data_IF_211680179706
#
_entry.id   IF_211680179706
#
_cell.length_a   1.000
_cell.length_b   1.000
_cell.length_c   1.000
_cell.angle_alpha   90.00
_cell.angle_beta   90.00
_cell.angle_gamma   90.00
#
_symmetry.space_group_name_H-M   'P 1'
#
loop_
_entity.id
_entity.type
_entity.pdbx_description
1 polymer ?
#
# COMPACT_ATOMS: atom_id res chain seq x y z
N UNK A 1 28.58 -9.89 3.04
CA UNK A 1 27.30 -9.94 2.29
C UNK A 1 27.09 -8.85 1.65
N UNK A 2 26.89 -9.53 0.58
CA UNK A 2 26.34 -8.75 -0.41
C UNK A 2 25.53 -6.96 -0.62
N UNK A 3 26.15 -6.44 -1.36
CA UNK A 3 25.31 -5.38 -1.78
C UNK A 3 24.43 -4.87 -2.61
N UNK A 4 23.19 -5.11 -1.87
CA UNK A 4 22.45 -4.87 -3.02
C UNK A 4 22.11 -3.55 -3.65
N UNK A 5 22.30 -3.64 -4.94
CA UNK A 5 22.06 -2.65 -6.00
C UNK A 5 21.09 -1.88 -6.44
N UNK A 6 20.65 -0.61 -6.31
CA UNK A 6 18.92 0.21 -6.66
C UNK A 6 19.40 1.29 -7.78
N UNK A 7 18.90 0.93 -9.12
CA UNK A 7 19.22 2.18 -10.10
C UNK A 7 17.69 2.12 -10.36
N UNK A 8 17.65 3.56 -11.16
CA UNK A 8 16.44 3.71 -11.92
C UNK A 8 16.39 2.64 -13.15
N UNK A 9 15.05 2.44 -13.74
CA UNK A 9 14.91 1.46 -14.98
C UNK A 9 14.04 2.17 -15.77
N UNK A 10 13.47 3.36 -15.17
CA UNK A 10 12.14 3.98 -16.29
C UNK A 10 11.28 4.98 -15.15
N UNK A 11 10.54 4.99 -15.99
CA UNK A 11 8.80 5.67 -15.81
C UNK A 11 7.48 5.27 -16.87
N UNK A 12 6.58 5.48 -15.75
CA UNK A 12 5.28 5.50 -16.30
C UNK A 12 4.88 6.84 -15.98
N UNK A 13 3.90 7.53 -16.98
CA UNK A 13 3.17 8.22 -16.34
C UNK A 13 1.50 8.18 -17.41
N UNK A 14 0.50 8.75 -17.06
CA UNK A 14 -0.77 8.36 -17.27
C UNK A 14 -1.53 9.25 -16.58
N UNK A 15 -1.27 9.93 -15.06
CA UNK A 15 -2.52 10.07 -14.31
C UNK A 15 -2.25 11.82 -14.43
N UNK A 16 -2.63 12.32 -15.46
CA UNK A 16 -2.39 13.88 -15.75
C UNK A 16 -1.73 14.57 -14.86
N UNK A 17 -0.51 14.53 -14.17
CA UNK A 17 0.14 15.23 -12.93
C UNK A 17 -0.19 14.86 -11.51
N UNK A 18 -1.36 13.90 -11.27
CA UNK A 18 -2.34 13.93 -10.61
C UNK A 18 -1.52 12.71 -9.46
N UNK A 19 -1.58 13.02 -8.37
CA UNK A 19 -0.74 12.21 -7.72
C UNK A 19 -0.91 10.34 -7.59
N UNK A 20 0.07 9.58 -7.56
CA UNK A 20 0.00 8.27 -8.13
C UNK A 20 -0.32 7.53 -6.79
N UNK A 21 -1.68 7.92 -6.00
CA UNK A 21 -2.25 7.30 -4.47
C UNK A 21 -1.78 6.02 -4.36
N UNK A 22 -1.46 4.52 -4.88
CA UNK A 22 -1.41 3.72 -4.89
C UNK A 22 -1.11 2.32 -6.07
N UNK A 23 -0.54 1.47 -5.59
CA UNK A 23 -0.04 0.24 -6.70
C UNK A 23 -0.40 -0.74 -6.48
N UNK A 24 -0.25 -1.50 -6.89
CA UNK A 24 -0.50 -3.16 -7.35
C UNK A 24 0.21 -4.20 -7.91
N UNK A 25 0.80 -4.91 -7.48
CA UNK A 25 1.10 -6.26 -8.93
C UNK A 25 0.72 -7.34 -8.54
N UNK A 26 0.66 -8.43 -8.82
CA UNK A 26 0.41 -9.87 -8.79
C UNK A 26 0.96 -10.88 -9.22
N UNK A 27 1.89 -12.23 -9.07
CA UNK A 27 2.40 -12.72 -9.01
C UNK A 27 1.79 -13.77 -10.39
N UNK A 28 0.40 -13.54 -10.68
CA UNK A 28 0.16 -14.21 -11.81
C UNK A 28 0.47 -13.61 -13.21
N UNK A 29 0.69 -12.47 -13.18
CA UNK A 29 1.26 -11.67 -14.29
C UNK A 29 2.12 -10.68 -14.10
N UNK A 30 3.54 -11.12 -14.20
CA UNK A 30 4.55 -10.26 -14.04
C UNK A 30 4.54 -9.31 -14.94
N UNK A 31 3.77 -8.74 -16.03
CA UNK A 31 4.16 -7.48 -16.74
C UNK A 31 2.59 -6.88 -16.35
N UNK A 32 1.94 -7.04 -15.46
CA UNK A 32 0.80 -6.35 -14.72
C UNK A 32 1.07 -5.15 -13.78
N UNK A 33 0.83 -4.21 -13.99
CA UNK A 33 1.02 -3.12 -12.86
C UNK A 33 -0.70 -2.47 -12.91
N UNK A 34 -0.65 -2.19 -11.48
CA UNK A 34 -2.35 -1.55 -11.21
C UNK A 34 -1.94 0.00 -10.38
N UNK A 35 -2.29 1.15 -11.31
CA UNK A 35 -2.15 2.21 -10.53
C UNK A 35 -3.41 3.05 -10.19
N UNK A 36 -4.00 3.98 -8.62
CA UNK A 36 -4.33 4.64 -8.35
C UNK A 36 -4.43 5.76 -8.38
N UNK A 37 -5.32 6.89 -8.49
CA UNK A 37 -4.61 8.11 -8.67
C UNK A 37 -5.93 9.45 -8.24
N UNK A 38 -5.65 10.47 -7.36
CA UNK A 38 -6.15 11.78 -7.19
C UNK A 38 -6.90 11.93 -9.07
N UNK A 39 -6.91 11.32 -9.92
CA UNK A 39 -7.18 11.76 -10.77
C UNK A 39 -8.69 11.11 -11.36
N UNK A 40 -8.72 10.22 -10.11
CA UNK A 40 -10.19 9.85 -10.18
C UNK A 40 -10.27 8.18 -10.97
N UNK A 41 -9.07 8.01 -11.63
CA UNK A 41 -9.22 6.47 -12.09
C UNK A 41 -7.94 5.59 -11.75
N UNK A 42 -7.98 4.98 -12.17
CA UNK A 42 -7.10 3.70 -11.70
C UNK A 42 -6.34 3.13 -13.24
N UNK A 43 -5.47 2.56 -13.64
CA UNK A 43 -4.58 2.57 -14.92
C UNK A 43 -4.40 0.86 -14.97
N UNK A 44 -4.60 0.44 -15.71
CA UNK A 44 -4.32 -1.37 -15.98
C UNK A 44 -2.34 -0.69 -16.58
N UNK A 45 -1.50 -1.08 -16.76
CA UNK A 45 -0.41 -0.92 -16.96
C UNK A 45 0.15 -2.52 -18.16
N UNK A 46 0.34 -2.38 -18.99
CA UNK A 46 1.30 -3.63 -19.95
C UNK A 46 2.80 -3.02 -19.58
N UNK A 47 3.54 -3.66 -18.84
CA UNK A 47 4.45 -3.57 -18.89
C UNK A 47 5.46 -4.12 -19.71
N UNK A 48 6.69 -3.38 -20.47
CA UNK A 48 7.39 -3.93 -21.87
C UNK A 48 8.89 -3.87 -21.27
N UNK A 49 9.13 -3.82 -19.90
CA UNK A 49 10.70 -3.61 -19.34
C UNK A 49 11.80 -2.87 -20.18
N UNK A 50 11.26 -1.98 -21.44
CA UNK A 50 12.01 -1.27 -21.97
C UNK A 50 12.69 -0.15 -21.63
N UNK A 51 13.67 0.39 -21.70
CA UNK A 51 14.14 1.55 -22.19
C UNK A 51 13.49 2.50 -20.88
N UNK A 52 13.20 3.74 -21.50
CA UNK A 52 13.15 4.97 -20.74
C UNK A 52 11.03 4.98 -20.35
N UNK A 53 10.78 4.47 -21.50
CA UNK A 53 8.64 3.94 -21.12
C UNK A 53 8.54 2.78 -20.97
N UNK A 54 8.83 2.10 -19.39
CA UNK A 54 9.08 1.20 -18.83
C UNK A 54 7.51 0.29 -19.17
N UNK A 55 6.51 0.81 -19.70
CA UNK A 55 5.47 0.36 -20.49
C UNK A 55 4.25 1.34 -20.87
N UNK A 56 3.19 0.61 -20.67
CA UNK A 56 2.25 1.54 -21.87
C UNK A 56 0.34 1.77 -21.06
N UNK A 57 -0.04 1.98 -20.83
CA UNK A 57 -1.77 2.48 -20.68
C UNK A 57 -2.39 1.50 -21.15
N UNK A 58 -2.83 0.23 -20.93
CA UNK A 58 -3.28 -0.84 -21.60
C UNK A 58 -4.60 -0.61 -21.45
N UNK A 59 -5.26 0.46 -20.12
CA UNK A 59 -6.71 -0.14 -19.95
C UNK A 59 -7.06 1.86 -19.15
N UNK A 60 -7.43 2.10 -18.88
CA UNK A 60 -8.59 2.90 -18.15
C UNK A 60 -9.51 2.37 -17.33
N UNK A 61 -9.68 2.41 -16.05
CA UNK A 61 -10.68 1.91 -15.24
C UNK A 61 -11.65 3.40 -14.61
N UNK A 62 -12.46 3.91 -14.92
CA UNK A 62 -13.39 4.64 -14.94
C UNK A 62 -14.84 4.73 -13.58
N UNK A 63 -15.06 5.19 -13.43
CA UNK A 63 -16.13 5.26 -12.35
C UNK A 63 -16.36 5.88 -10.90
N UNK A 64 -15.39 6.15 -9.98
CA UNK A 64 -15.00 6.65 -8.71
C UNK A 64 -15.15 8.17 -9.09
N UNK A 65 -16.16 9.00 -8.04
CA UNK A 65 -16.22 10.20 -8.64
C UNK A 65 -15.54 11.24 -7.71
N UNK A 66 -14.40 10.69 -6.82
CA UNK A 66 -13.44 11.71 -6.11
C UNK A 66 -12.10 10.52 -6.40
N UNK A 67 -10.90 11.09 -5.68
CA UNK A 67 -10.08 10.31 -5.38
C UNK A 67 -10.18 9.11 -5.59
N UNK A 68 -8.68 8.36 -5.95
CA UNK A 68 -8.97 6.53 -5.82
C UNK A 68 -7.75 6.28 -4.73
N UNK A 69 -7.76 6.06 -3.34
CA UNK A 69 -6.66 6.00 -2.39
C UNK A 69 -5.96 4.68 -2.32
N UNK A 70 -6.73 3.64 -3.06
CA UNK A 70 -5.50 2.13 -2.59
C UNK A 70 -6.71 1.68 -3.70
N UNK A 71 -5.58 0.53 -4.38
CA UNK A 71 -5.94 -0.57 -5.00
C UNK A 71 -5.28 -1.75 -4.48
N UNK A 72 -5.75 -2.53 -4.85
CA UNK A 72 -5.48 -4.27 -4.72
C UNK A 72 -5.76 -5.07 -5.55
N UNK A 73 -4.97 -6.32 -5.97
CA UNK A 73 -5.38 -7.56 -7.20
C UNK A 73 -6.01 -9.15 -6.58
N UNK A 74 -6.56 -9.02 -6.85
CA UNK A 74 -7.01 -10.66 -6.01
C UNK A 74 -5.48 -11.65 -6.56
N UNK A 75 -5.61 -12.76 -5.55
CA UNK A 75 -4.28 -13.39 -5.76
C UNK A 75 -4.42 -14.17 -7.13
N UNK A 76 -5.78 -14.52 -8.02
CA UNK A 76 -5.91 -15.04 -9.44
C UNK A 76 -5.72 -13.97 -10.06
N UNK A 77 -5.27 -12.92 -9.95
CA UNK A 77 -4.74 -12.08 -10.83
C UNK A 77 -5.87 -11.17 -11.98
N UNK A 78 -6.91 -11.49 -11.73
CA UNK A 78 -8.47 -11.84 -12.66
C UNK A 78 -9.05 -10.60 -11.86
N UNK A 79 -9.08 -10.08 -10.75
CA UNK A 79 -9.71 -8.73 -9.97
C UNK A 79 -9.36 -7.83 -9.80
N UNK A 80 -9.02 -6.48 -9.11
CA UNK A 80 -9.15 -5.15 -8.53
C UNK A 80 -9.90 -4.67 -7.55
N UNK A 81 -9.45 -4.31 -6.83
CA UNK A 81 -10.48 -4.05 -5.69
C UNK A 81 -10.26 -2.47 -5.43
N UNK A 82 -10.76 -1.14 -5.38
CA UNK A 82 -10.50 0.09 -5.29
C UNK A 82 -11.20 0.57 -3.99
N UNK A 83 -10.55 1.45 -3.60
CA UNK A 83 -11.23 2.52 -2.65
C UNK A 83 -10.96 4.15 -2.65
N UNK A 84 -11.87 4.59 -2.27
CA UNK A 84 -12.21 6.69 -3.16
C UNK A 84 -12.70 6.71 -2.01
N UNK A 85 -12.36 8.30 -1.50
CA UNK A 85 -12.74 9.43 -1.28
C UNK A 85 -14.37 9.45 -1.07
N UNK A 86 -14.77 8.75 -2.38
CA UNK A 86 -16.48 9.01 -2.14
C UNK A 86 -17.13 8.31 -1.81
N UNK A 87 -16.59 7.26 -0.64
CA UNK A 87 -16.56 6.53 0.47
C UNK A 87 -17.60 5.27 -0.12
N UNK A 88 -16.58 5.11 -1.54
CA UNK A 88 -17.15 3.56 -1.82
C UNK A 88 -15.95 2.73 -2.33
N UNK A 89 -16.41 1.58 -1.96
CA UNK A 89 -15.13 0.53 -2.59
C UNK A 89 -16.04 0.10 -4.20
N UNK A 90 -14.85 -0.61 -5.09
CA UNK A 90 -15.29 -1.01 -6.17
C UNK A 90 -14.51 -2.21 -6.80
N UNK A 91 -14.95 -3.21 -7.10
CA UNK A 91 -14.52 -4.60 -7.50
C UNK A 91 -14.47 -4.74 -9.31
N UNK A 92 -13.46 -4.93 -9.58
CA UNK A 92 -13.32 -4.17 -11.20
C UNK A 92 -12.78 -5.77 -11.89
N UNK A 93 -13.66 -6.16 -12.98
CA UNK A 93 -13.12 -7.79 -13.33
C UNK A 93 -11.87 -6.55 -14.42
N UNK A 94 -10.46 -7.37 -14.61
CA UNK A 94 -9.21 -7.08 -15.30
C UNK A 94 -9.65 -7.04 -16.64
N UNK A 95 -10.52 -7.97 -16.54
CA UNK A 95 -10.21 -8.76 -18.81
C UNK A 95 -11.34 -7.90 -19.12
N UNK A 96 -12.47 -7.39 -18.38
CA UNK A 96 -13.14 -6.19 -19.29
C UNK A 96 -13.01 -5.04 -18.97
N UNK A 97 -12.45 -4.81 -17.95
CA UNK A 97 -12.97 -2.82 -17.51
C UNK A 97 -13.37 -2.43 -16.75
N UNK A 98 -14.53 -3.33 -16.31
CA UNK A 98 -15.74 -3.02 -15.64
C UNK A 98 -16.13 -3.32 -14.22
N UNK A 99 -16.79 -2.18 -13.93
CA UNK A 99 -16.92 -2.66 -12.32
C UNK A 99 -18.25 -3.75 -12.25
N UNK A 100 -17.73 -4.65 -11.41
CA UNK A 100 -18.42 -6.18 -11.37
C UNK A 100 -19.53 -5.67 -10.07
N UNK A 101 -19.33 -4.64 -8.63
CA UNK A 101 -19.90 -4.89 -7.78
C UNK A 101 -19.51 -3.13 -6.95
N UNK A 102 -20.20 -2.51 -6.77
CA UNK A 102 -19.80 -1.60 -5.70
C UNK A 102 -20.48 -1.97 -4.45
N UNK A 103 -19.33 -1.49 -3.27
CA UNK A 103 -19.69 -1.42 -1.65
C UNK A 103 -20.20 -0.41 -1.11
N UNK A 104 -21.14 -0.44 -0.31
CA UNK A 104 -21.63 0.98 -0.09
C UNK A 104 -22.04 0.89 1.40
N UNK A 105 -21.53 1.68 2.21
CA UNK A 105 -21.68 1.82 4.06
C UNK A 105 -21.10 2.14 4.41
N UNK A 106 -19.53 2.96 4.01
CA UNK A 106 -18.97 3.73 5.10
C UNK A 106 -19.53 5.69 4.37
N UNK A 107 -19.41 6.04 5.62
CA UNK A 107 -19.91 6.94 5.52
C UNK A 107 -19.14 8.23 5.12
N UNK A 108 -17.75 8.22 5.17
CA UNK A 108 -16.77 8.88 4.75
C UNK A 108 -15.47 8.19 3.98
N UNK A 109 -14.57 8.57 3.52
CA UNK A 109 -13.42 8.39 2.18
C UNK A 109 -13.33 7.11 3.03
N UNK A 110 -13.12 6.26 1.94
CA UNK A 110 -12.65 5.20 2.40
C UNK A 110 -10.84 5.30 2.00
N UNK A 111 -10.05 4.78 2.61
CA UNK A 111 -8.85 4.68 3.10
C UNK A 111 -7.59 3.40 2.30
N UNK A 112 -8.26 2.46 3.02
CA UNK A 112 -7.52 1.44 2.13
C UNK A 112 -8.50 0.46 2.55
N UNK A 113 -8.21 -0.76 1.52
CA UNK A 113 -8.61 -1.87 1.00
C UNK A 113 -7.88 -3.13 0.37
N UNK A 114 -8.40 -4.48 1.38
CA UNK A 114 -7.94 -5.09 1.11
C UNK A 114 -8.34 -7.09 0.67
N UNK A 115 -7.93 -7.73 0.46
CA UNK A 115 -8.53 -9.13 0.14
C UNK A 115 -7.74 -10.12 1.20
N UNK A 116 -8.52 -10.85 1.95
CA UNK A 116 -8.27 -11.90 2.65
C UNK A 116 -7.59 -13.23 1.48
N UNK A 117 -6.32 -13.78 2.10
CA UNK A 117 -5.58 -14.98 1.36
C UNK A 117 -6.33 -15.58 0.07
N UNK A 118 -7.70 -15.87 0.87
CA UNK A 118 -8.09 -16.64 -0.35
C UNK A 118 -9.53 -15.91 -0.60
N UNK A 119 -9.18 -14.63 -0.83
CA UNK A 119 -10.00 -14.01 -1.69
C UNK A 119 -11.52 -13.73 -1.86
N UNK A 120 -11.89 -14.37 -0.33
CA UNK A 120 -13.33 -14.44 -0.62
C UNK A 120 -13.78 -13.39 0.61
N UNK A 121 -13.16 -12.60 1.51
CA UNK A 121 -13.06 -11.59 2.41
C UNK A 121 -12.58 -10.47 1.63
N UNK A 122 -13.03 -8.99 2.21
CA UNK A 122 -12.73 -7.87 1.65
C UNK A 122 -12.44 -7.43 3.22
N UNK A 123 -11.31 -6.47 3.60
CA UNK A 123 -11.52 -5.58 4.65
C UNK A 123 -11.15 -3.78 3.99
N UNK A 124 -11.87 -2.81 4.55
CA UNK A 124 -12.04 -1.13 4.36
C UNK A 124 -11.65 -0.42 5.38
N UNK A 125 -11.09 0.41 5.65
CA UNK A 125 -10.90 1.27 6.62
C UNK A 125 -10.90 2.25 6.23
N UNK A 126 -11.99 3.70 7.13
CA UNK A 126 -12.39 4.91 6.21
C UNK A 126 -11.98 6.07 7.52
N UNK A 127 -11.85 7.01 6.76
CA UNK A 127 -12.15 8.38 7.94
C UNK A 127 -13.22 7.93 8.55
N UNK A 128 -14.50 6.87 8.46
CA UNK A 128 -15.64 7.20 9.36
C UNK A 128 -14.92 6.89 10.93
N UNK A 129 -13.81 6.14 10.99
CA UNK A 129 -13.13 5.94 12.09
C UNK A 129 -13.89 3.96 12.04
N UNK A 130 -14.13 3.37 11.13
CA UNK A 130 -14.59 2.15 11.42
C UNK A 130 -13.89 0.99 10.29
N UNK A 131 -13.83 -0.20 10.72
CA UNK A 131 -13.31 -1.04 9.63
C UNK A 131 -14.42 -2.06 9.27
N UNK A 132 -14.55 -1.96 7.79
CA UNK A 132 -15.95 -2.92 7.50
C UNK A 132 -15.20 -4.42 6.63
N UNK A 133 -15.76 -5.28 7.18
CA UNK A 133 -16.00 -6.18 6.34
C UNK A 133 -17.10 -6.37 5.34
N UNK A 134 -16.66 -7.28 4.70
CA UNK A 134 -17.76 -7.67 2.81
C UNK A 134 -16.92 -8.73 2.59
N UNK A 135 -18.26 -9.33 2.10
CA UNK A 135 -17.80 -10.20 1.29
C UNK A 135 -17.53 -9.87 -0.32
N UNK A 136 -17.77 -10.56 -1.10
CA UNK A 136 -17.30 -10.69 -2.49
C UNK A 136 -18.53 -10.00 -3.16
N UNK A 137 -19.40 -10.13 -2.86
CA UNK A 137 -21.21 -9.56 -3.33
C UNK A 137 -21.85 -7.94 -3.34
N UNK A 138 -20.49 -7.65 -2.38
CA UNK A 138 -20.86 -6.54 -1.81
C UNK A 138 -21.45 -5.90 -0.77
N UNK A 139 -21.65 -7.34 -0.04
CA UNK A 139 -22.75 -7.13 1.26
C UNK A 139 -21.51 -6.45 2.23
N UNK A 140 -22.11 -5.89 3.35
CA UNK A 140 -20.82 -5.31 4.61
C UNK A 140 -21.77 -6.80 5.56
N UNK A 141 -20.62 -7.56 5.69
CA UNK A 141 -20.86 -8.39 6.69
C UNK A 141 -20.67 -8.34 8.28
N UNK A 142 -20.12 -6.92 8.45
CA UNK A 142 -19.78 -6.32 9.81
C UNK A 142 -19.17 -5.44 9.76
N UNK A 143 -19.38 -4.18 10.99
CA UNK A 143 -18.65 -3.01 11.17
C UNK A 143 -17.78 -3.24 12.80
N UNK A 144 -16.52 -2.94 12.75
CA UNK A 144 -15.90 -2.94 13.50
C UNK A 144 -15.78 -1.54 14.37
N UNK A 145 -16.37 -1.32 15.65
CA UNK A 145 -17.17 0.18 15.66
C UNK A 145 -16.56 -0.55 17.47
N UNK A 146 -16.17 -1.60 18.07
CA UNK A 146 -15.86 -1.78 19.62
C UNK A 146 -14.72 -2.10 19.85
N UNK A 147 -14.10 -0.98 20.93
CA UNK A 147 -12.68 -1.17 20.58
C UNK A 147 -11.81 -0.34 19.51
N UNK A 148 -12.61 0.08 18.69
CA UNK A 148 -11.66 0.23 17.15
C UNK A 148 -11.11 1.29 17.45
N UNK A 149 -10.60 2.10 16.45
CA UNK A 149 -9.88 3.62 16.30
C UNK A 149 -10.55 4.42 16.74
N UNK A 150 -10.18 5.16 16.87
CA UNK A 150 -11.24 6.61 17.58
C UNK A 150 -10.53 7.97 16.39
N UNK A 151 -9.53 7.58 15.44
CA UNK A 151 -9.54 8.76 14.56
C UNK A 151 -9.42 7.72 13.01
N UNK A 152 -9.18 8.79 12.32
CA UNK A 152 -9.28 7.87 10.62
C UNK A 152 -8.43 6.40 10.30
N UNK A 153 -9.46 5.66 10.19
CA UNK A 153 -8.66 4.24 9.81
C UNK A 153 -7.60 3.92 8.33
N UNK A 154 -6.49 4.76 8.10
CA UNK A 154 -5.43 4.86 7.42
C UNK A 154 -5.07 3.48 6.52
N UNK A 155 -4.99 2.24 7.20
CA UNK A 155 -4.62 1.43 6.30
C UNK A 155 -4.92 -0.13 6.73
N UNK A 156 -5.71 -0.91 6.11
CA UNK A 156 -5.95 -1.96 6.62
C UNK A 156 -5.35 -3.04 6.03
N UNK A 157 -4.98 -3.95 6.61
CA UNK A 157 -4.16 -5.64 5.92
C UNK A 157 -4.84 -6.85 6.53
N UNK A 158 -4.50 -7.70 5.91
CA UNK A 158 -5.01 -9.21 6.32
C UNK A 158 -3.85 -9.79 6.76
N UNK A 159 -3.49 -10.52 7.40
CA UNK A 159 -2.40 -11.42 7.83
C UNK A 159 -2.57 -12.94 6.45
N UNK A 160 -1.01 -13.37 6.03
CA UNK A 160 -1.52 -14.07 4.74
C UNK A 160 -1.65 -15.84 5.52
N UNK A 161 -2.04 -15.54 6.63
CA UNK A 161 -2.06 -17.47 7.00
C UNK A 161 -3.82 -17.51 6.72
N UNK A 162 -4.34 -18.55 6.97
CA UNK A 162 -5.82 -19.10 6.66
C UNK A 162 -6.00 -19.77 7.69
N UNK A 163 -5.11 -20.25 8.30
CA UNK A 163 -5.88 -21.25 9.77
C UNK A 163 -6.27 -20.31 10.82
N UNK A 164 -5.68 -19.17 10.96
CA UNK A 164 -6.25 -17.95 11.93
C UNK A 164 -5.47 -16.53 11.45
N UNK A 165 -6.30 -16.65 10.22
CA UNK A 165 -6.42 -15.06 9.82
C UNK A 165 -6.68 -13.56 10.76
N UNK A 166 -5.44 -12.89 10.80
CA UNK A 166 -5.92 -11.88 11.33
C UNK A 166 -6.45 -10.56 10.56
N UNK A 167 -6.51 -9.62 11.44
CA UNK A 167 -6.79 -8.09 10.32
C UNK A 167 -5.60 -7.30 11.03
N UNK A 168 -4.67 -6.41 10.33
CA UNK A 168 -4.07 -5.53 11.01
C UNK A 168 -4.52 -4.33 10.84
N UNK A 169 -4.64 -3.46 11.81
CA UNK A 169 -4.93 -2.16 11.17
C UNK A 169 -3.72 -0.95 11.89
N UNK A 170 -3.97 0.26 11.18
CA UNK A 170 -3.34 1.18 11.32
C UNK A 170 -4.19 2.93 11.13
N UNK A 171 -4.21 3.52 12.27
CA UNK A 171 -5.12 4.80 12.35
C UNK A 171 -4.18 5.58 12.90
N UNK A 172 -5.15 7.07 12.47
CA UNK A 172 -4.92 8.78 12.64
C UNK A 172 -4.24 8.65 14.39
N UNK A 173 -5.31 7.83 15.13
CA UNK A 173 -4.94 7.50 16.55
C UNK A 173 -3.51 7.06 16.90
N UNK A 174 -2.75 6.55 16.23
CA UNK A 174 -1.02 6.36 16.26
C UNK A 174 -1.27 4.99 17.01
N UNK A 175 -1.84 4.14 16.94
CA UNK A 175 -1.89 2.79 17.32
C UNK A 175 -2.33 1.75 16.20
N UNK A 176 -1.52 0.84 16.21
CA UNK A 176 -1.81 -0.41 15.41
C UNK A 176 -2.47 -1.12 16.02
N UNK A 177 -3.92 -2.08 15.69
CA UNK A 177 -4.62 -2.50 16.16
C UNK A 177 -4.63 -4.04 15.77
N UNK A 178 -4.45 -4.88 16.31
CA UNK A 178 -4.65 -6.37 15.74
C UNK A 178 -5.94 -6.81 15.97
N UNK A 179 -6.60 -7.74 14.78
CA UNK A 179 -7.70 -8.47 15.41
C UNK A 179 -7.99 -9.91 14.88
N UNK A 180 -8.46 -10.36 15.02
CA UNK A 180 -8.96 -12.16 14.91
C UNK A 180 -10.32 -11.83 13.88
N UNK A 181 -10.02 -11.98 12.98
CA UNK A 181 -10.81 -12.67 11.62
C UNK A 181 -11.98 -13.08 12.17
N UNK A 182 -11.58 -14.33 12.80
CA UNK A 182 -12.96 -15.32 12.84
C UNK A 182 -14.12 -14.94 14.05
N UNK A 183 -13.70 -13.98 14.71
CA UNK A 183 -14.99 -13.22 15.46
C UNK A 183 -15.15 -11.66 15.43
N UNK A 184 -13.94 -10.85 14.49
CA UNK A 184 -14.08 -9.46 14.77
C UNK A 184 -13.62 -8.71 16.02
N UNK A 185 -12.30 -9.40 16.63
CA UNK A 185 -12.70 -8.84 18.22
C UNK A 185 -11.29 -8.42 17.90
N UNK A 186 -11.23 -7.41 18.68
CA UNK A 186 -9.62 -6.80 19.21
C UNK A 186 -8.66 -7.76 19.67
N UNK A 187 -7.48 -8.44 19.33
CA UNK A 187 -6.54 -9.21 20.15
C UNK A 187 -5.49 -8.48 20.55
N UNK A 188 -4.84 -6.95 20.24
CA UNK A 188 -4.29 -6.20 20.94
C UNK A 188 -4.27 -5.22 20.15
N UNK A 189 -3.57 -3.96 21.07
CA UNK A 189 -2.62 -2.94 20.47
C UNK A 189 -1.39 -2.33 20.49
N UNK A 190 -0.65 -2.59 19.39
CA UNK A 190 0.46 -2.06 19.89
C UNK A 190 1.08 -0.61 19.50
N UNK A 191 1.23 0.22 21.24
CA UNK A 191 1.65 1.37 21.13
C UNK A 191 3.04 1.70 21.12
N UNK A 192 3.46 2.78 20.47
CA UNK A 192 4.79 3.18 20.30
C UNK A 192 4.79 4.21 19.25
N UNK A 193 4.03 4.46 18.40
CA UNK A 193 4.26 5.86 17.80
C UNK A 193 4.02 7.11 18.22
N UNK A 194 4.83 8.08 18.15
CA UNK A 194 4.33 9.50 18.43
C UNK A 194 3.24 10.35 17.25
N UNK A 195 3.28 10.17 16.22
CA UNK A 195 1.78 10.95 15.03
C UNK A 195 1.04 9.86 14.97
N UNK A 196 0.35 10.49 13.72
CA UNK A 196 -0.28 9.35 13.49
C UNK A 196 0.03 8.29 12.14
N UNK A 197 -0.64 7.22 11.61
CA UNK A 197 -0.31 6.40 11.26
C UNK A 197 -0.66 6.62 9.97
N UNK A 198 0.11 6.33 8.80
CA UNK A 198 -0.50 6.41 7.22
C UNK A 198 -0.25 4.98 6.85
N UNK A 199 0.50 4.41 7.58
CA UNK A 199 0.70 2.49 6.67
C UNK A 199 0.81 1.30 7.91
N UNK A 200 0.43 0.39 7.20
CA UNK A 200 0.80 -1.26 8.22
C UNK A 200 1.12 -1.70 7.10
N UNK A 201 1.73 -2.94 7.23
CA UNK A 201 2.24 -3.83 5.98
C UNK A 201 2.67 -5.04 6.90
N UNK A 202 1.88 -6.32 6.35
CA UNK A 202 2.65 -7.94 6.83
C UNK A 202 3.60 -8.20 6.05
N UNK A 203 4.54 -9.43 7.10
CA UNK A 203 5.20 -9.92 5.71
C UNK A 203 4.79 -11.05 5.53
N UNK A 204 5.51 -11.62 4.32
CA UNK A 204 4.77 -12.74 3.71
C UNK A 204 4.67 -13.74 4.51
N UNK A 205 5.48 -14.40 5.68
CA UNK A 205 5.07 -15.53 6.15
C UNK A 205 4.51 -15.40 7.59
N UNK A 206 3.89 -13.82 7.50
CA UNK A 206 3.02 -13.27 8.91
C UNK A 206 3.70 -12.64 10.24
N UNK A 207 5.04 -12.91 10.01
CA UNK A 207 5.51 -13.46 11.65
C UNK A 207 5.92 -11.62 11.91
N UNK A 208 6.01 -10.82 10.98
CA UNK A 208 5.98 -9.34 11.65
C UNK A 208 5.14 -8.34 10.96
N UNK A 209 5.27 -7.14 11.46
CA UNK A 209 4.44 -6.36 10.68
C UNK A 209 5.22 -5.41 10.42
N UNK A 210 5.14 -4.01 9.76
CA UNK A 210 5.34 -2.71 9.82
C UNK A 210 4.38 -1.77 9.65
N UNK A 211 5.04 -0.68 10.78
CA UNK A 211 4.03 0.18 10.67
C UNK A 211 4.60 1.88 10.73
N UNK A 212 4.36 2.86 10.18
CA UNK A 212 4.67 3.98 9.60
C UNK A 212 4.06 5.06 9.47
N UNK A 213 4.60 6.46 9.73
CA UNK A 213 3.41 7.97 9.73
C UNK A 213 4.44 8.96 10.19
N UNK A 214 3.50 9.67 10.80
CA UNK A 214 3.64 11.05 10.99
C UNK A 214 5.57 11.19 11.98
N UNK A 215 5.49 10.48 12.65
CA UNK A 215 6.49 10.72 13.36
C UNK A 215 7.92 10.61 12.76
N UNK A 216 7.84 9.62 11.51
CA UNK A 216 8.98 8.98 10.65
C UNK A 216 9.50 8.51 10.90
N UNK A 217 9.14 7.58 11.78
CA UNK A 217 9.95 6.61 12.47
C UNK A 217 8.85 5.16 11.52
N UNK A 218 9.81 4.29 11.25
CA UNK A 218 9.50 2.57 11.05
C UNK A 218 9.09 1.74 12.00
N UNK A 219 8.59 0.89 12.67
CA UNK A 219 8.18 0.36 13.78
C UNK A 219 7.65 -0.53 13.05
N UNK A 220 8.85 -1.80 13.26
CA UNK A 220 8.27 -3.65 13.36
C UNK A 220 8.29 -3.84 14.66
N UNK A 221 7.29 -4.97 14.34
CA UNK A 221 6.25 -5.71 15.44
C UNK A 221 6.00 -7.10 15.28
N UNK A 222 6.86 -7.74 16.41
CA UNK A 222 6.38 -8.99 15.92
C UNK A 222 4.72 -9.34 16.40
N UNK A 223 4.12 -10.10 15.35
CA UNK A 223 3.08 -10.30 15.01
C UNK A 223 2.64 -11.33 16.14
N UNK A 224 3.55 -12.28 15.99
CA UNK A 224 3.29 -13.16 17.25
C UNK A 224 2.99 -13.05 18.38
N UNK A 225 4.06 -12.13 19.19
CA UNK A 225 4.60 -12.01 20.74
C UNK A 225 3.77 -10.80 21.01
N UNK A 226 3.68 -9.82 19.75
CA UNK A 226 2.70 -8.33 20.01
C UNK A 226 3.98 -7.74 20.82
N UNK A 227 5.34 -7.73 20.55
CA UNK A 227 6.19 -6.64 21.00
C UNK A 227 7.20 -5.88 19.46
N UNK A 228 7.90 -5.09 20.16
CA UNK A 228 8.42 -4.15 18.72
C UNK A 228 9.50 -5.09 18.89
N UNK A 229 10.13 -5.10 17.83
CA UNK A 229 11.27 -5.49 17.44
C UNK A 229 12.28 -5.10 16.94
N UNK A 230 11.67 -4.01 16.31
CA UNK A 230 12.72 -2.83 15.91
C UNK A 230 11.98 -1.52 15.80
N UNK A 231 12.89 -1.14 15.59
CA UNK A 231 12.45 0.84 15.29
C UNK A 231 13.79 1.44 14.16
N UNK A 232 13.28 1.93 13.02
CA UNK A 232 13.88 2.35 12.21
C UNK A 232 13.70 3.54 12.32
N UNK A 233 14.65 4.72 12.37
CA UNK A 233 14.42 5.97 12.84
C UNK A 233 14.62 6.72 11.06
N UNK A 234 13.60 7.19 10.23
CA UNK A 234 13.97 7.40 9.34
C UNK A 234 13.85 8.81 9.60
N UNK A 235 14.76 9.58 8.84
CA UNK A 235 15.12 11.35 8.93
C UNK A 235 13.73 11.82 8.45
N UNK A 236 13.07 12.61 8.98
CA UNK A 236 12.19 13.38 9.14
C UNK A 236 11.34 13.37 8.31
N UNK A 237 10.69 12.60 7.37
CA UNK A 237 9.47 12.66 6.74
C UNK A 237 8.61 11.64 7.36
N UNK A 238 7.31 11.62 6.90
CA UNK A 238 6.69 11.14 7.12
C UNK A 238 6.66 9.58 6.14
N UNK A 239 6.04 8.50 6.69
CA UNK A 239 6.25 7.54 6.07
C UNK A 239 4.85 7.36 5.48
N UNK A 240 4.50 7.19 4.65
CA UNK A 240 3.39 7.11 3.62
C UNK A 240 3.26 5.89 3.09
N UNK A 241 4.22 5.08 3.11
CA UNK A 241 3.54 3.51 2.45
C UNK A 241 4.89 2.53 3.01
N UNK A 242 4.17 1.53 2.89
CA UNK A 242 5.21 0.56 3.22
C UNK A 242 4.63 -0.72 2.61
N UNK A 243 5.78 -1.49 2.05
CA UNK A 243 5.26 -2.44 1.15
C UNK A 243 6.69 -3.99 1.77
N UNK A 244 6.16 -4.63 1.60
CA UNK A 244 7.46 -5.78 2.18
C UNK A 244 7.52 -6.67 0.91
N UNK A 245 8.12 -7.54 0.45
CA UNK A 245 8.74 -8.39 -0.46
C UNK A 245 8.22 -9.55 -0.54
N UNK A 246 8.08 -10.37 -1.40
CA UNK A 246 7.47 -11.48 -1.36
C UNK A 246 8.61 -12.33 -1.48
N UNK A 247 9.62 -12.11 -1.87
CA UNK A 247 10.40 -12.72 -1.40
C UNK A 247 11.16 -13.58 -0.30
N UNK A 248 11.40 -13.75 0.41
CA UNK A 248 12.17 -14.40 1.03
C UNK A 248 12.31 -12.99 2.28
N UNK A 249 12.31 -12.92 3.62
CA UNK A 249 12.34 -11.95 4.12
C UNK A 249 13.08 -11.04 4.10
N UNK A 250 12.32 -10.63 3.55
CA UNK A 250 12.66 -8.92 2.78
C UNK A 250 11.80 -8.01 3.56
N UNK A 251 11.99 -7.32 4.43
CA UNK A 251 11.17 -6.46 4.76
C UNK A 251 11.50 -5.08 4.06
N UNK A 252 10.36 -4.69 3.78
CA UNK A 252 11.28 -3.81 2.95
C UNK A 252 10.28 -2.95 3.45
N UNK A 253 10.65 -2.08 4.15
CA UNK A 253 9.65 -1.15 4.44
C UNK A 253 10.41 0.11 4.00
N UNK A 254 9.59 0.57 3.08
CA UNK A 254 10.39 1.74 2.78
C UNK A 254 8.98 2.83 3.02
N UNK A 255 9.75 3.42 3.32
CA UNK A 255 9.39 4.85 3.79
C UNK A 255 8.88 5.23 2.90
N UNK A 256 8.04 6.37 2.59
CA UNK A 256 8.46 7.43 1.81
C UNK A 256 8.21 8.18 2.34
N UNK A 257 8.94 9.25 2.41
CA UNK A 257 9.42 10.29 2.87
C UNK A 257 9.09 11.16 1.89
N UNK A 258 8.76 11.63 2.64
CA UNK A 258 7.97 13.53 1.83
C UNK A 258 9.34 13.86 1.19
N UNK A 259 10.47 13.78 1.51
CA UNK A 259 11.37 14.24 0.84
C UNK A 259 12.00 13.35 -0.50
N UNK A 260 11.69 13.03 -1.33
CA UNK A 260 11.68 12.48 -2.49
C UNK A 260 12.73 11.47 -1.92
N UNK A 261 12.85 10.70 -1.11
CA UNK A 261 13.68 9.50 -0.79
C UNK A 261 12.96 8.66 -0.46
N UNK A 262 12.91 7.51 -1.12
CA UNK A 262 12.41 6.08 -0.67
C UNK A 262 13.26 5.45 -0.32
N UNK A 263 13.18 4.57 1.12
CA UNK A 263 14.04 4.14 1.29
C UNK A 263 13.80 2.60 0.81
N UNK A 264 14.21 2.23 1.08
CA UNK A 264 14.17 0.54 1.12
C UNK A 264 14.85 0.29 1.87
N UNK A 265 14.25 -0.71 2.99
CA UNK A 265 15.00 -1.18 3.85
C UNK A 265 14.69 -2.92 3.88
N UNK A 266 15.81 -3.19 4.05
CA UNK A 266 15.84 -4.67 3.68
C UNK A 266 16.06 -5.27 5.34
N UNK A 267 15.80 -5.79 5.24
CA UNK A 267 15.86 -6.33 6.56
C UNK A 267 15.95 -7.88 6.73
N UNK A 268 16.88 -8.22 6.45
CA UNK A 268 17.03 -9.70 6.71
C UNK A 268 17.49 -9.70 7.92
N UNK A 269 17.07 -10.15 8.72
CA UNK A 269 17.75 -10.86 9.51
C UNK A 269 18.55 -10.23 10.46
N UNK A 270 18.95 -9.98 10.52
CA UNK A 270 20.33 -9.50 10.95
C UNK A 270 20.80 -8.09 10.88
N UNK A 271 20.98 -8.13 10.06
CA UNK A 271 21.79 -7.12 8.95
C UNK A 271 20.60 -6.03 8.34
N UNK A 272 20.59 -4.37 9.24
CA UNK A 272 19.14 -3.57 8.37
C UNK A 272 19.95 -2.88 6.93
N UNK A 273 19.86 -3.31 5.60
CA UNK A 273 19.97 -1.98 4.74
C UNK A 273 19.60 -0.69 4.09
N UNK A 274 19.39 0.47 4.45
CA UNK A 274 19.16 1.38 4.11
C UNK A 274 19.17 2.03 2.56
N UNK A 275 18.55 2.18 1.81
CA UNK A 275 19.02 3.39 0.67
C UNK A 275 18.32 4.70 0.72
N UNK A 276 19.21 5.42 0.11
CA UNK A 276 17.86 6.32 -0.44
C UNK A 276 17.82 6.96 -1.96
N UNK A 277 16.84 6.54 -1.93
CA UNK A 277 16.48 6.54 -3.91
C UNK A 277 15.94 7.65 -3.91
N UNK A 278 17.09 8.75 -4.38
CA UNK A 278 16.79 10.20 -5.29
C UNK A 278 16.53 9.90 -6.90
N UNK A 279 15.61 10.40 -6.80
CA UNK A 279 15.02 10.33 -8.68
C UNK A 279 15.53 11.67 -9.22
N UNK A 280 16.12 11.85 -10.60
CA UNK A 280 16.54 13.08 -10.66
C UNK A 280 15.36 14.08 -11.31
N UNK A 281 15.23 15.12 -11.01
CA UNK A 281 14.36 16.23 -11.41
C UNK A 281 14.41 17.46 -11.85
N UNK A 282 14.11 17.50 -12.76
CA UNK A 282 13.87 19.18 -13.60
C UNK A 282 13.82 19.88 -12.41
N UNK A 283 14.54 21.24 -11.94
CA UNK A 283 14.54 22.29 -11.28
C UNK A 283 12.94 22.61 -11.10
N UNK A 284 12.73 22.98 -9.95
CA UNK A 284 11.12 23.18 -9.92
C UNK A 284 11.13 25.13 -10.65
N UNK A 285 10.10 25.61 -11.55
CA UNK A 285 9.95 26.58 -11.77
C UNK A 285 8.91 27.21 -11.05
N UNK A 286 9.24 28.73 -10.47
CA UNK A 286 8.33 29.62 -9.49
C UNK A 286 8.54 28.85 -8.28
N UNK A 287 8.15 30.27 -7.77
CA UNK A 287 8.06 29.92 -6.31
C UNK A 287 7.39 28.78 -5.03
N UNK A 288 6.30 28.56 -6.13
CA UNK A 288 5.28 27.53 -6.03
C UNK A 288 5.66 25.90 -6.53
N UNK A 289 6.30 25.85 -7.04
CA UNK A 289 6.89 24.80 -7.30
C UNK A 289 7.65 23.79 -6.06
N UNK A 290 6.98 22.77 -6.18
CA UNK A 290 7.59 21.89 -5.60
C UNK A 290 8.26 20.58 -5.92
N UNK A 291 9.08 19.89 -5.32
CA UNK A 291 9.77 18.86 -5.61
C UNK A 291 8.76 17.45 -5.18
N UNK A 292 8.54 16.95 -6.60
CA UNK A 292 7.68 15.44 -6.77
C UNK A 292 8.07 14.46 -5.16
N UNK A 293 6.81 14.23 -4.49
CA UNK A 293 6.96 12.87 -3.43
C UNK A 293 6.65 11.70 -3.64
N UNK A 294 7.15 10.54 -3.37
CA UNK A 294 6.90 9.54 -3.68
C UNK A 294 5.49 9.15 -2.40
N UNK A 295 4.53 8.29 -2.64
CA UNK A 295 3.67 8.38 -2.21
C UNK A 295 2.75 6.99 -1.50
N UNK A 296 3.27 6.28 -2.84
CA UNK A 296 3.05 4.65 -3.07
C UNK A 296 4.32 3.76 -3.58
N UNK A 297 4.02 2.63 -2.84
CA UNK A 297 5.30 1.94 -3.20
C UNK A 297 4.34 0.01 -3.69
N UNK A 298 4.90 -0.50 -4.66
CA UNK A 298 4.72 -2.25 -4.76
C UNK A 298 5.94 -2.66 -5.25
N UNK A 299 6.33 -3.88 -4.87
CA UNK A 299 7.15 -4.82 -5.61
C UNK A 299 7.11 -5.31 -6.69
N UNK A 300 7.94 -5.83 -7.66
CA UNK A 300 7.13 -7.01 -8.11
C UNK A 300 7.23 -8.44 -7.66
N UNK A 301 6.24 -9.11 -8.00
CA UNK A 301 6.41 -10.67 -7.34
C UNK A 301 8.04 -11.08 -6.69
N UNK A 302 8.53 -11.18 -7.65
CA UNK A 302 9.71 -11.73 -7.92
C UNK A 302 10.89 -10.71 -6.61
N UNK A 303 9.91 -9.43 -6.45
CA UNK A 303 11.15 -8.50 -5.72
C UNK A 303 12.46 -7.85 -6.91
N UNK A 304 12.54 -8.18 -7.99
CA UNK A 304 13.64 -7.37 -9.04
C UNK A 304 13.27 -5.89 -9.17
N UNK A 305 12.20 -5.60 -9.07
CA UNK A 305 11.37 -4.48 -9.48
C UNK A 305 10.61 -3.56 -8.18
N UNK A 306 11.18 -2.60 -8.43
CA UNK A 306 10.11 -1.43 -7.20
C UNK A 306 9.49 -0.43 -7.34
N UNK A 307 8.45 -0.27 -7.66
CA UNK A 307 7.41 0.62 -8.37
C UNK A 307 7.10 1.96 -7.11
N UNK A 308 7.79 3.04 -7.77
CA UNK A 308 7.40 3.95 -6.51
C UNK A 308 6.15 4.82 -7.61
N UNK A 309 5.12 5.19 -6.73
CA UNK A 309 4.19 6.41 -7.33
C UNK A 309 4.41 7.77 -6.75
N UNK A 310 4.43 9.02 -7.70
CA UNK A 310 4.45 10.27 -6.78
C UNK A 310 3.44 11.08 -7.43
N UNK A 311 4.03 12.22 -6.37
CA UNK A 311 2.99 13.49 -6.17
C UNK A 311 2.47 13.75 -7.44
N UNK A 312 3.30 13.79 -8.71
CA UNK A 312 3.14 14.32 -9.71
C UNK A 312 2.59 13.44 -11.10
N UNK A 313 2.13 12.59 -10.65
CA UNK A 313 1.83 11.38 -11.39
C UNK A 313 2.63 10.33 -12.13
N UNK A 314 3.72 10.27 -11.76
CA UNK A 314 4.90 9.49 -12.55
C UNK A 314 4.77 8.39 -11.66
N UNK A 315 4.62 7.24 -12.57
CA UNK A 315 5.47 6.13 -11.57
C UNK A 315 6.55 5.68 -12.01
N UNK A 316 8.21 5.66 -10.94
CA UNK A 316 9.49 5.85 -11.36
C UNK A 316 9.86 4.22 -10.83
N UNK A 317 10.33 3.74 -11.38
CA UNK A 317 10.69 2.49 -12.11
C UNK A 317 12.20 2.20 -11.25
N UNK A 318 12.43 1.06 -10.78
CA UNK A 318 13.88 0.87 -10.19
C UNK A 318 13.82 -0.72 -9.94
N UNK A 319 15.59 -0.64 -10.40
CA UNK A 319 15.76 -2.05 -10.67
C UNK A 319 16.80 -2.31 -9.39
N UNK A 320 16.24 -3.76 -8.78
CA UNK A 320 17.00 -4.11 -7.28
C UNK A 320 17.79 -5.53 -7.86
N UNK A 321 18.92 -5.31 -8.02
CA UNK A 321 19.52 -6.29 -8.15
C UNK A 321 21.05 -6.47 -7.25
N UNK A 322 21.28 -7.92 -7.45
CA UNK A 322 22.62 -8.21 -6.06
C UNK A 322 23.77 -7.71 -7.45
#
# INVERSE_FOLDING_TARGET
MADTNIYPRGTLAAHNGKAVTALATTRENPDLLLSASRDKTLVVWQLTHDGESYGFERRRLTGHSHFVQDVVISSDGQFALSGSWDGTLRLWDLNTGITTRRFVGHTKDVLSVAFSADNRQIVSGSRDKTIKLWNTLGECKYTITEEGHTEWVSCVRFSPSTANPLIVSAGWDKVVKIWNLANCKLRTNLFGHQGYLNTVTVSPDGSICASGGKDGTANLWDXXXXXXXXXXXXXXXXXXXXXXXXXXXXXXXXXXXXXXXXXXXXXXXXXIVVHDLQPEFEQPKGKLAQVPHAVSLAWSADGSVLFSGYTDGVIRVWAVGN
#
